data_IF_494105590628
#
_entry.id   IF_494105590628
#
_cell.length_a   1.000
_cell.length_b   1.000
_cell.length_c   1.000
_cell.angle_alpha   90.00
_cell.angle_beta   90.00
_cell.angle_gamma   90.00
#
_symmetry.space_group_name_H-M   'P 1'
#
loop_
_entity.id
_entity.type
_entity.pdbx_description
1 polymer ?
#
# COMPACT_ATOMS: atom_id res chain seq x y z
N UNK A 1 9.94 25.41 -2.30
CA UNK A 1 9.05 24.52 -3.59
C UNK A 1 8.18 23.69 -2.92
N UNK A 2 7.05 24.10 -2.96
CA UNK A 2 6.36 23.09 -3.06
C UNK A 2 6.03 22.35 -3.88
N UNK A 3 6.09 20.61 -3.61
CA UNK A 3 5.55 19.71 -4.51
C UNK A 3 4.40 19.35 -4.58
N UNK A 4 3.43 19.30 -5.16
CA UNK A 4 2.49 19.09 -5.89
C UNK A 4 2.43 17.40 -5.60
N UNK A 5 1.26 17.57 -4.99
CA UNK A 5 1.17 16.01 -4.61
C UNK A 5 0.03 15.96 -5.90
N UNK A 6 0.22 14.49 -6.55
CA UNK A 6 -0.15 14.58 -7.59
C UNK A 6 -1.42 14.30 -7.89
N UNK A 7 -2.16 14.65 -9.02
CA UNK A 7 -3.68 15.18 -9.37
C UNK A 7 -4.01 14.80 -9.23
N UNK A 8 -4.52 13.42 -8.31
CA UNK A 8 -5.63 12.47 -8.21
C UNK A 8 -6.33 12.71 -6.60
N UNK A 9 -5.88 13.85 -6.13
CA UNK A 9 -6.44 14.26 -4.48
C UNK A 9 -8.02 15.29 -5.34
N UNK A 10 -7.83 16.25 -6.18
CA UNK A 10 -8.80 17.09 -6.52
C UNK A 10 -10.02 16.32 -7.13
N UNK A 11 -9.94 15.26 -8.14
CA UNK A 11 -11.07 14.84 -8.91
C UNK A 11 -12.19 14.33 -8.46
N UNK A 12 -12.05 13.33 -7.37
CA UNK A 12 -12.56 12.60 -6.21
C UNK A 12 -14.00 13.32 -5.07
N UNK A 13 -13.50 14.55 -5.50
CA UNK A 13 -14.82 15.29 -4.54
C UNK A 13 -16.20 15.63 -5.25
N UNK A 14 -16.14 15.17 -6.43
CA UNK A 14 -17.20 16.04 -7.34
C UNK A 14 -18.48 14.54 -7.69
N UNK A 15 -17.93 13.18 -7.43
CA UNK A 15 -19.02 11.80 -7.76
C UNK A 15 -19.83 11.60 -6.88
N UNK A 16 -20.89 12.28 -6.03
CA UNK A 16 -21.41 11.92 -4.72
C UNK A 16 -22.31 10.70 -4.55
N UNK A 17 -22.63 10.51 -5.99
CA UNK A 17 -24.12 9.74 -6.02
C UNK A 17 -23.83 8.10 -6.36
N UNK A 18 -22.74 8.33 -7.90
CA UNK A 18 -22.20 6.69 -7.70
C UNK A 18 -20.85 6.46 -6.71
N UNK A 19 -20.74 7.03 -6.05
CA UNK A 19 -19.72 6.69 -5.37
C UNK A 19 -20.07 5.84 -4.12
N UNK A 20 -21.72 6.03 -3.25
CA UNK A 20 -22.05 5.66 -2.79
C UNK A 20 -22.57 4.05 -3.23
N UNK A 21 -22.71 3.84 -4.24
CA UNK A 21 -23.15 2.99 -5.02
C UNK A 21 -21.28 1.46 -4.69
N UNK A 22 -20.64 1.88 -4.95
CA UNK A 22 -19.02 1.62 -5.42
C UNK A 22 -18.56 1.31 -3.83
N UNK A 23 -19.29 1.80 -3.10
CA UNK A 23 -18.85 1.95 -1.62
C UNK A 23 -19.52 0.69 -0.78
N UNK A 24 -20.65 0.32 -1.26
CA UNK A 24 -21.67 -0.84 -0.82
C UNK A 24 -20.93 -2.45 -0.84
N UNK A 25 -20.71 -2.20 -2.31
CA UNK A 25 -19.93 -3.31 -3.58
C UNK A 25 -18.87 -4.04 -2.43
N UNK A 26 -17.71 -3.02 -2.08
CA UNK A 26 -16.95 -3.80 -1.48
C UNK A 26 -16.27 -3.34 0.21
N UNK A 27 -17.52 -3.41 0.97
CA UNK A 27 -17.72 -2.34 2.16
C UNK A 27 -17.14 -3.94 3.15
N UNK A 28 -17.29 -5.03 2.63
CA UNK A 28 -16.36 -6.27 3.57
C UNK A 28 -15.09 -6.02 3.72
N UNK A 29 -14.17 -5.62 2.21
CA UNK A 29 -12.72 -5.79 2.11
C UNK A 29 -12.54 -4.11 3.07
N UNK A 30 -12.87 -2.99 3.01
CA UNK A 30 -12.54 -2.61 3.74
C UNK A 30 -12.85 -1.94 4.96
N UNK A 31 -14.01 -2.74 5.91
CA UNK A 31 -14.15 -3.52 7.18
C UNK A 31 -13.07 -3.95 7.49
N UNK A 32 -12.76 -5.02 6.87
CA UNK A 32 -11.53 -5.96 7.19
C UNK A 32 -10.07 -5.84 7.14
N UNK A 33 -9.86 -4.48 5.72
CA UNK A 33 -8.51 -3.70 6.29
C UNK A 33 -8.35 -2.74 7.58
N UNK A 34 -9.55 -1.99 7.44
CA UNK A 34 -9.66 -0.83 8.36
C UNK A 34 -9.62 -1.26 9.45
N UNK A 35 -9.94 -2.53 9.84
CA UNK A 35 -9.76 -3.63 11.44
C UNK A 35 -8.48 -4.30 11.69
N UNK A 36 -7.96 -4.55 10.30
CA UNK A 36 -6.87 -4.90 10.24
C UNK A 36 -6.03 -3.62 10.78
N UNK A 37 -5.36 -2.36 9.97
CA UNK A 37 -4.87 -1.24 9.99
C UNK A 37 -5.19 -0.98 11.84
N UNK A 38 -6.40 -0.81 12.11
CA UNK A 38 -7.01 -0.62 13.74
C UNK A 38 -6.13 -1.27 14.55
N UNK A 39 -5.60 -2.75 14.35
CA UNK A 39 -4.93 -3.72 15.21
C UNK A 39 -4.04 -3.72 15.25
N UNK A 40 -3.19 -3.12 14.33
CA UNK A 40 -1.78 -3.43 13.91
C UNK A 40 -0.63 -3.11 15.18
N UNK A 41 -0.25 -3.05 16.01
CA UNK A 41 1.24 -2.81 16.79
C UNK A 41 2.46 -2.65 15.62
N UNK A 42 2.74 -1.44 16.51
CA UNK A 42 3.50 -0.60 15.83
C UNK A 42 5.17 -1.25 15.86
N UNK A 43 5.25 -2.19 17.07
CA UNK A 43 6.68 -2.72 17.29
C UNK A 43 6.34 -4.52 16.34
N UNK A 44 5.03 -5.00 16.12
CA UNK A 44 5.21 -6.40 15.31
C UNK A 44 5.47 -5.91 13.75
N UNK A 45 6.30 -7.41 13.54
CA UNK A 45 5.88 -7.40 11.88
C UNK A 45 4.35 -7.71 11.15
N UNK A 46 3.99 -7.00 10.13
CA UNK A 46 2.62 -6.87 9.68
C UNK A 46 2.97 -7.67 8.48
N UNK A 47 2.09 -8.59 7.99
CA UNK A 47 1.76 -9.28 6.74
C UNK A 47 1.01 -8.45 6.05
N UNK A 48 1.87 -8.10 4.75
CA UNK A 48 1.77 -7.22 3.52
C UNK A 48 0.13 -7.94 3.05
N UNK A 49 -0.79 -6.66 2.97
CA UNK A 49 -1.58 -7.12 2.03
C UNK A 49 -2.05 -6.70 0.92
N UNK A 50 -2.68 -7.70 -0.30
CA UNK A 50 -2.78 -7.76 -1.35
C UNK A 50 -3.98 -7.39 -2.07
N UNK A 51 -4.49 -5.98 -2.24
CA UNK A 51 -6.06 -5.68 -2.96
C UNK A 51 -6.08 -6.13 -4.39
N UNK A 52 -6.69 -7.37 -4.66
CA UNK A 52 -6.84 -7.60 -6.36
C UNK A 52 -8.03 -7.57 -7.17
N UNK A 53 -8.00 -7.24 -8.10
CA UNK A 53 -9.87 -6.76 -9.28
C UNK A 53 -9.26 -6.55 -9.94
N UNK A 54 -10.26 -6.45 -11.48
CA UNK A 54 -10.02 -6.19 -13.04
C UNK A 54 -9.75 -4.78 -12.65
N UNK A 55 -9.61 -3.77 -13.84
CA UNK A 55 -9.65 -2.87 -14.05
C UNK A 55 -10.76 -1.83 -13.99
N UNK A 56 -11.14 -1.26 -12.82
CA UNK A 56 -12.46 -0.38 -12.74
C UNK A 56 -13.33 -0.79 -11.65
N UNK A 57 -12.78 -1.58 -10.99
CA UNK A 57 -13.02 -2.52 -9.78
C UNK A 57 -13.33 -1.81 -8.46
N UNK A 58 -12.46 -0.57 -8.40
CA UNK A 58 -12.77 0.22 -7.50
C UNK A 58 -11.49 0.43 -6.41
N UNK A 59 -10.54 -0.56 -7.09
CA UNK A 59 -9.37 -0.68 -6.05
C UNK A 59 -8.35 0.25 -5.16
N UNK A 60 -8.28 1.39 -6.48
CA UNK A 60 -7.69 2.70 -5.93
C UNK A 60 -8.59 3.85 -5.61
N UNK A 61 -9.72 3.63 -5.59
CA UNK A 61 -11.09 4.13 -4.66
C UNK A 61 -11.11 3.39 -3.00
N UNK A 62 -10.89 2.27 -2.89
CA UNK A 62 -10.85 1.85 -1.63
C UNK A 62 -9.66 2.24 -0.92
N UNK A 63 -8.27 2.10 -1.74
CA UNK A 63 -7.09 2.54 -1.28
C UNK A 63 -6.97 3.97 -0.62
N UNK A 64 -7.73 4.97 -1.48
CA UNK A 64 -7.53 6.06 -0.88
C UNK A 64 -9.13 6.67 0.35
N UNK A 65 -10.11 5.61 0.30
CA UNK A 65 -11.05 5.78 1.37
C UNK A 65 -10.30 5.17 2.80
N UNK A 66 -9.07 4.04 2.65
CA UNK A 66 -8.31 3.30 3.50
C UNK A 66 -7.34 4.48 3.94
N UNK A 67 -6.61 5.06 2.95
CA UNK A 67 -5.72 6.59 3.64
C UNK A 67 -6.24 7.42 4.23
N UNK A 68 -7.75 7.72 3.75
CA UNK A 68 -8.37 8.56 4.24
C UNK A 68 -8.22 8.86 5.94
N UNK A 69 -8.88 7.40 6.44
CA UNK A 69 -8.79 7.04 7.86
C UNK A 69 -7.59 6.35 8.28
N UNK A 70 -6.94 5.90 7.97
CA UNK A 70 -5.33 6.47 8.47
C UNK A 70 -5.40 7.88 8.96
N UNK A 71 -5.08 8.65 8.09
CA UNK A 71 -4.98 10.43 8.22
C UNK A 71 -5.73 10.85 9.12
N UNK A 72 -6.69 10.91 8.82
CA UNK A 72 -7.73 11.41 9.74
C UNK A 72 -8.19 10.61 11.44
N UNK A 73 -8.05 9.43 11.04
CA UNK A 73 -8.23 8.90 12.69
C UNK A 73 -7.25 8.04 13.52
N UNK A 74 -6.16 7.80 12.69
CA UNK A 74 -5.24 7.15 13.22
C UNK A 74 -3.72 7.81 12.91
N UNK A 75 -3.50 9.17 12.92
CA UNK A 75 -2.64 10.14 12.40
C UNK A 75 -1.91 10.04 14.00
N UNK A 76 -2.10 9.96 14.89
CA UNK A 76 -1.07 9.78 15.93
C UNK A 76 -0.38 8.42 15.99
N UNK A 77 -0.69 7.22 15.35
CA UNK A 77 0.14 6.26 15.40
C UNK A 77 0.30 5.90 13.99
N UNK A 78 0.00 6.15 13.17
CA UNK A 78 0.41 5.45 11.96
C UNK A 78 0.34 7.10 10.88
N UNK A 79 1.25 6.45 9.61
CA UNK A 79 1.64 7.84 8.59
C UNK A 79 1.47 6.88 7.64
N UNK A 80 0.63 7.60 6.73
CA UNK A 80 0.10 6.82 4.72
C UNK A 80 0.44 8.03 4.17
N UNK A 81 1.13 6.87 3.67
CA UNK A 81 1.78 7.19 1.99
C UNK A 81 1.43 6.74 1.13
N UNK A 82 1.49 7.03 -0.47
CA UNK A 82 1.00 6.41 -1.24
C UNK A 82 2.14 6.76 -2.48
N UNK A 83 2.59 5.70 -3.19
CA UNK A 83 3.19 5.28 -4.33
C UNK A 83 2.44 4.74 -5.09
N UNK A 84 2.99 4.61 -6.49
CA UNK A 84 2.81 4.67 -7.61
C UNK A 84 3.65 3.33 -8.52
N UNK A 85 3.01 1.85 -8.46
CA UNK A 85 3.86 0.90 -8.73
C UNK A 85 4.55 1.12 -10.19
N UNK A 86 3.95 2.10 -11.22
CA UNK A 86 4.54 2.03 -12.13
C UNK A 86 6.18 2.88 -11.93
N UNK A 87 6.04 3.55 -11.30
CA UNK A 87 7.58 4.39 -10.92
C UNK A 87 8.55 3.60 -10.42
N UNK A 88 8.17 2.47 -10.22
CA UNK A 88 9.28 1.64 -9.02
C UNK A 88 9.76 0.31 -10.20
N UNK A 89 11.21 0.62 -10.50
CA UNK A 89 11.89 -0.48 -10.87
C UNK A 89 12.69 -0.98 -9.96
N UNK A 90 12.53 -0.99 -8.82
CA UNK A 90 13.61 -2.01 -7.97
C UNK A 90 13.04 -1.42 -6.31
N UNK A 91 13.79 -2.31 -5.51
CA UNK A 91 13.53 -2.22 -3.92
C UNK A 91 13.40 -1.02 -3.31
N UNK A 92 14.87 -0.47 -3.88
CA UNK A 92 15.35 0.83 -3.29
C UNK A 92 14.48 1.99 -3.75
N UNK A 93 13.97 1.97 -5.14
CA UNK A 93 12.97 3.04 -5.38
C UNK A 93 11.87 3.07 -4.38
N UNK A 94 11.07 1.77 -3.64
CA UNK A 94 9.87 1.93 -2.84
C UNK A 94 11.07 2.70 -1.20
N UNK A 95 11.49 3.01 -0.98
CA UNK A 95 11.97 3.09 0.02
C UNK A 95 12.62 4.57 -0.05
N UNK A 96 13.32 4.58 -1.48
CA UNK A 96 13.66 6.26 -1.66
C UNK A 96 12.12 6.92 -1.32
N UNK A 97 11.51 6.44 -2.33
CA UNK A 97 10.13 7.54 -2.17
C UNK A 97 9.21 7.31 -1.23
N UNK A 98 9.65 6.33 -0.58
CA UNK A 98 8.71 6.49 0.89
C UNK A 98 9.69 7.84 2.27
N UNK A 99 11.08 7.61 1.95
CA UNK A 99 12.34 8.76 2.45
C UNK A 99 11.40 10.06 2.34
N UNK A 100 11.63 10.39 0.86
CA UNK A 100 11.56 11.37 0.31
C UNK A 100 10.27 12.17 0.64
N UNK A 101 8.90 11.62 0.82
CA UNK A 101 7.51 11.58 1.40
C UNK A 101 7.36 11.85 2.79
N UNK A 102 9.39 11.46 3.59
CA UNK A 102 8.86 11.36 5.27
C UNK A 102 9.99 12.97 5.35
N UNK A 103 10.27 13.32 4.17
CA UNK A 103 11.80 14.69 4.19
C UNK A 103 12.70 14.33 5.05
N UNK A 104 13.12 12.91 5.11
CA UNK A 104 14.55 12.43 5.38
C UNK A 104 15.18 12.67 4.06
N UNK A 105 16.27 13.58 4.64
CA UNK A 105 17.59 13.72 3.86
C UNK A 105 18.32 12.28 3.10
N UNK A 106 18.43 12.22 1.96
CA UNK A 106 19.15 10.81 1.90
C UNK A 106 20.22 10.46 2.26
N UNK A 107 20.70 9.13 2.89
CA UNK A 107 21.51 8.61 3.63
C UNK A 107 21.91 6.93 2.42
N UNK A 108 22.79 6.43 2.51
CA UNK A 108 23.16 4.83 1.92
C UNK A 108 21.95 3.96 2.33
N UNK A 109 20.86 4.12 3.25
CA UNK A 109 19.90 3.09 3.00
C UNK A 109 18.59 3.80 3.73
N UNK A 110 17.81 3.82 2.76
CA UNK A 110 16.63 4.77 2.95
C UNK A 110 15.59 4.01 3.71
N UNK A 111 15.40 2.77 3.67
CA UNK A 111 14.56 1.61 4.02
C UNK A 111 15.09 1.92 6.26
N UNK A 112 16.90 1.72 6.80
CA UNK A 112 16.89 2.16 8.24
C UNK A 112 17.07 3.69 8.49
N UNK A 113 17.00 4.42 7.39
CA UNK A 113 16.38 5.97 8.01
C UNK A 113 14.69 6.18 8.60
N UNK A 114 14.10 5.26 7.38
CA UNK A 114 12.58 5.23 7.69
C UNK A 114 12.29 4.45 9.09
N UNK A 115 13.11 3.55 9.54
CA UNK A 115 12.67 2.96 10.82
C UNK A 115 12.83 3.08 11.52
N UNK A 116 14.05 4.14 11.61
CA UNK A 116 14.53 5.33 12.54
C UNK A 116 13.51 6.85 12.96
N UNK A 117 13.19 6.83 11.44
CA UNK A 117 12.09 8.11 11.83
C UNK A 117 10.82 7.63 12.34
N UNK A 118 10.54 6.03 12.62
CA UNK A 118 8.93 6.05 12.95
C UNK A 118 9.47 5.87 14.21
N UNK A 119 10.34 5.19 14.95
CA UNK A 119 10.88 5.53 16.18
C UNK A 119 11.07 6.84 16.71
N UNK A 120 11.12 7.73 15.99
CA UNK A 120 11.78 8.95 16.50
C UNK A 120 10.33 9.93 16.79
N UNK A 121 9.22 9.27 15.79
CA UNK A 121 7.91 10.52 15.57
C UNK A 121 6.80 9.40 16.31
N UNK A 122 7.40 8.18 16.98
CA UNK A 122 6.14 6.88 17.61
C UNK A 122 5.15 6.70 16.64
N UNK A 123 5.36 6.58 15.13
CA UNK A 123 4.30 6.62 14.23
C UNK A 123 5.04 5.27 12.71
N UNK A 124 4.11 4.77 13.08
CA UNK A 124 4.86 3.38 11.72
C UNK A 124 3.57 4.02 10.78
N UNK A 125 4.64 4.10 9.27
CA UNK A 125 4.63 3.99 7.98
C UNK A 125 3.08 2.86 7.64
N UNK A 126 2.29 3.77 6.81
CA UNK A 126 1.81 2.90 5.77
C UNK A 126 1.24 3.05 4.59
N UNK A 127 2.57 2.18 4.00
CA UNK A 127 2.62 2.43 2.57
C UNK A 127 1.45 1.93 1.81
N UNK A 128 0.43 2.55 1.02
CA UNK A 128 -0.26 2.52 -0.05
C UNK A 128 0.52 2.07 -1.20
N UNK A 129 0.63 0.75 -2.12
CA UNK A 129 1.45 0.83 -3.06
C UNK A 129 0.17 0.15 -4.43
N UNK A 130 0.29 1.45 -5.20
CA UNK A 130 -1.40 0.90 -6.29
C UNK A 130 -0.54 0.74 -7.46
N UNK A 131 -1.34 -0.21 -8.05
CA UNK A 131 -0.78 -0.95 -9.09
C UNK A 131 0.75 -1.68 -9.16
N UNK A 132 0.86 -2.49 -7.79
CA UNK A 132 2.38 -3.13 -7.36
C UNK A 132 2.52 -4.57 -8.65
N UNK A 133 1.79 -4.78 -9.61
CA UNK A 133 1.89 -5.61 -10.47
C UNK A 133 3.37 -5.23 -11.17
N UNK A 134 3.27 -3.89 -11.50
CA UNK A 134 4.52 -3.04 -12.63
C UNK A 134 6.09 -3.42 -11.80
N UNK A 135 5.75 -3.60 -10.70
CA UNK A 135 7.40 -3.88 -9.61
C UNK A 135 7.74 -5.11 -9.56
N UNK A 136 6.32 -6.20 -9.44
CA UNK A 136 6.69 -7.49 -9.41
C UNK A 136 7.34 -8.13 -11.11
N UNK A 137 6.83 -7.31 -11.81
CA UNK A 137 6.89 -7.65 -13.51
C UNK A 137 8.47 -7.25 -14.37
N UNK A 138 9.33 -6.43 -13.13
CA UNK A 138 10.34 -5.84 -13.47
C UNK A 138 11.40 -6.10 -12.85
N UNK A 139 11.00 -6.55 -11.58
CA UNK A 139 12.08 -7.32 -10.58
C UNK A 139 12.27 -8.56 -10.97
N UNK A 140 13.29 -8.93 -10.29
CA UNK A 140 14.09 -10.74 -10.34
C UNK A 140 13.30 -11.45 -9.04
N UNK A 141 13.66 -12.59 -9.03
CA UNK A 141 13.65 -12.74 -7.79
C UNK A 141 14.70 -12.18 -6.50
N UNK A 142 15.55 -12.09 -7.03
CA UNK A 142 16.60 -11.60 -5.99
C UNK A 142 16.04 -10.11 -5.18
N UNK A 143 15.86 -9.73 -5.99
CA UNK A 143 14.86 -8.25 -5.58
C UNK A 143 13.74 -8.60 -4.99
N UNK A 144 13.39 -9.51 -5.25
CA UNK A 144 11.88 -9.70 -4.14
C UNK A 144 11.73 -10.50 -3.18
N UNK A 145 13.22 -10.97 -3.46
CA UNK A 145 13.13 -11.68 -1.70
C UNK A 145 14.19 -10.77 -0.92
N UNK A 146 14.84 -9.28 -1.53
CA UNK A 146 15.32 -8.19 -0.81
C UNK A 146 14.31 -7.84 0.06
N UNK A 147 13.30 -7.29 -0.72
CA UNK A 147 12.00 -6.65 -0.04
C UNK A 147 11.37 -7.53 0.73
N UNK A 148 11.56 -8.93 0.92
CA UNK A 148 10.67 -9.82 1.84
C UNK A 148 11.49 -9.94 2.61
N UNK A 149 12.69 -9.69 2.76
CA UNK A 149 13.53 -9.78 4.13
C UNK A 149 13.73 -8.24 4.86
N UNK A 150 13.16 -7.15 4.08
CA UNK A 150 12.78 -6.15 4.84
C UNK A 150 11.95 -6.02 5.38
N UNK A 151 10.43 -6.28 4.77
CA UNK A 151 9.33 -6.61 5.74
C UNK A 151 9.08 -7.28 6.28
N UNK A 152 10.06 -8.42 6.98
CA UNK A 152 10.21 -9.42 7.85
C UNK A 152 10.81 -8.58 8.90
N UNK A 153 11.52 -7.42 8.66
CA UNK A 153 12.07 -6.66 9.82
C UNK A 153 10.83 -6.09 10.71
N UNK A 154 11.58 -6.29 12.21
CA UNK A 154 10.45 -5.54 13.11
C UNK A 154 10.20 -4.21 13.04
N UNK A 155 9.16 -3.92 13.03
CA UNK A 155 8.70 -2.61 12.32
C UNK A 155 8.75 -1.78 11.25
N UNK A 156 9.05 -2.99 10.28
CA UNK A 156 8.75 -2.42 9.15
C UNK A 156 7.66 -1.94 8.68
N UNK A 157 7.87 -0.89 7.85
CA UNK A 157 5.96 -0.46 7.34
C UNK A 157 5.04 -1.13 6.84
N UNK A 158 3.58 -0.89 7.39
CA UNK A 158 2.68 -1.85 6.95
C UNK A 158 2.48 -1.08 5.21
N UNK A 159 2.61 -3.04 4.63
CA UNK A 159 1.91 -2.77 3.48
C UNK A 159 0.54 -3.02 2.70
N UNK A 160 0.22 -2.22 1.98
CA UNK A 160 -1.20 -2.21 1.40
C UNK A 160 -1.64 -1.74 0.20
N UNK A 161 -0.87 -3.15 -0.96
CA UNK A 161 -1.00 -3.25 -2.55
C UNK A 161 -2.45 -3.76 -3.05
N UNK A 162 -2.52 -2.79 -4.31
CA UNK A 162 -2.93 -2.99 -5.68
C UNK A 162 -2.64 -3.58 -6.58
N UNK A 163 -3.56 -5.24 -7.24
CA UNK A 163 -3.30 -5.37 -9.05
C UNK A 163 -4.05 -6.01 -9.52
N UNK A 164 -4.18 -5.77 -10.53
CA UNK A 164 -5.21 -6.03 -11.23
C UNK A 164 -5.72 -7.58 -11.42
N UNK A 165 -4.19 -8.37 -11.22
CA UNK A 165 -4.10 -9.56 -11.27
C UNK A 165 -3.57 -10.41 -10.13
N UNK A 166 -3.59 -11.61 -9.75
CA UNK A 166 -2.74 -12.28 -8.84
C UNK A 166 -1.35 -12.69 -9.75
N UNK A 167 -0.10 -12.68 -9.02
CA UNK A 167 0.88 -12.77 -10.19
C UNK A 167 1.83 -14.04 -9.75
N UNK A 168 2.17 -14.46 -10.75
CA UNK A 168 3.08 -16.06 -10.05
C UNK A 168 4.20 -15.37 -8.86
N UNK A 169 4.51 -14.37 -8.81
CA UNK A 169 5.30 -13.96 -7.93
C UNK A 169 4.63 -14.04 -5.85
N UNK A 170 3.18 -14.36 -6.05
CA UNK A 170 2.55 -14.77 -5.08
C UNK A 170 2.03 -15.99 -4.87
N UNK A 171 1.99 -16.82 -5.59
CA UNK A 171 1.43 -18.09 -6.30
C UNK A 171 2.63 -19.25 -6.68
N UNK A 172 3.35 -19.08 -6.85
CA UNK A 172 4.16 -20.16 -6.94
C UNK A 172 4.74 -20.18 -5.63
N UNK A 173 5.53 -21.72 -5.68
CA UNK A 173 6.04 -22.10 -4.35
C UNK A 173 7.64 -21.75 -4.34
N UNK A 174 8.35 -21.33 -5.25
CA UNK A 174 9.49 -21.57 -4.96
C UNK A 174 9.49 -19.61 -5.55
N UNK A 175 8.51 -18.98 -5.48
CA UNK A 175 8.68 -17.39 -5.49
C UNK A 175 8.85 -16.94 -4.47
N UNK A 176 9.44 -15.40 -4.25
CA UNK A 176 10.02 -14.80 -2.75
C UNK A 176 8.37 -14.37 -2.22
N UNK A 177 7.22 -14.23 -2.39
CA UNK A 177 6.24 -13.92 -1.81
C UNK A 177 5.08 -15.05 -1.76
N UNK A 178 5.55 -16.23 -2.38
CA UNK A 178 4.40 -17.47 -1.59
C UNK A 178 3.90 -17.11 -0.68
N UNK A 179 2.71 -17.39 0.22
CA UNK A 179 1.86 -16.91 1.09
C UNK A 179 2.44 -15.97 1.91
N UNK A 180 2.82 -15.01 1.28
CA UNK A 180 3.62 -13.44 1.52
C UNK A 180 2.86 -12.63 2.47
N UNK A 181 1.27 -12.24 1.07
CA UNK A 181 0.96 -11.50 1.11
C UNK A 181 -0.78 -11.94 1.81
N UNK A 182 -1.41 -11.54 2.45
CA UNK A 182 -3.13 -11.56 2.35
C UNK A 182 -3.47 -10.98 1.19
N UNK A 183 -4.45 -11.91 0.44
CA UNK A 183 -4.84 -11.65 -0.73
C UNK A 183 -6.41 -11.32 -0.32
N UNK A 184 -7.40 -10.19 -0.59
CA UNK A 184 -8.13 -9.18 -0.89
C UNK A 184 -9.05 -9.10 -2.47
N UNK A 185 -9.77 -10.26 -2.91
CA UNK A 185 -10.83 -10.09 -4.20
C UNK A 185 -11.54 -8.96 -4.03
N UNK A 186 -11.72 -8.28 -4.82
CA UNK A 186 -12.73 -6.94 -5.29
C UNK A 186 -13.83 -7.40 -6.27
N UNK A 187 -14.89 -7.45 -6.03
CA UNK A 187 -15.76 -7.75 -6.97
C UNK A 187 -16.23 -6.66 -8.10
N UNK A 188 -16.10 -7.47 -9.41
CA UNK A 188 -16.18 -5.96 -10.40
C UNK A 188 -17.88 -5.47 -10.15
N UNK A 189 -17.88 -4.08 -10.46
CA UNK A 189 -19.02 -3.16 -10.36
C UNK A 189 -19.74 -3.76 -11.07
N UNK A 190 -20.95 -4.24 -10.63
CA UNK A 190 -21.82 -4.55 -11.40
C UNK A 190 -23.19 -3.16 -11.36
N UNK A 191 -22.90 -2.37 -12.78
CA UNK A 191 -24.05 -1.73 -12.96
C UNK A 191 -25.47 -2.44 -13.45
N UNK A 192 -26.23 -2.28 -12.13
CA UNK A 192 -27.54 -2.50 -12.54
C UNK A 192 -28.18 -1.85 -12.88
N UNK A 193 -28.32 -2.43 -14.33
CA UNK A 193 -29.45 -1.25 -15.76
C UNK A 193 -30.66 -0.79 -15.31
#
# INVERSE_FOLDING_TARGET
MQTRLPILHETLLSYDIKIREVLAINEEAYTALSSYLSKEDVTKTAQPNLIVGESGCGKTFLMKRLYGIVKENMGNTLHPIVIEGKSLFSTDDIWNQCALYLNIEGGNDSFDAILKWQETNSRRVVLFVDNVQYYFERTDNTEQYGLRGKLNRSGAPIIIASSEKVLPAFTDYDAAFFDGFKITYLKPLTISA
#
